data_IF_807272361614
#
_entry.id   IF_807272361614
#
_cell.length_a   1.000
_cell.length_b   1.000
_cell.length_c   1.000
_cell.angle_alpha   90.00
_cell.angle_beta   90.00
_cell.angle_gamma   90.00
#
_symmetry.space_group_name_H-M   'P 1'
#
loop_
_entity.id
_entity.type
_entity.pdbx_description
1 polymer ?
#
# COMPACT_ATOMS: atom_id res chain seq x y z
N UNK A 1 0.82 -17.07 -15.96
CA UNK A 1 0.51 -18.11 -16.41
C UNK A 1 -0.65 -18.75 -15.75
N UNK A 2 -0.80 -18.18 -14.07
CA UNK A 2 -1.57 -18.50 -13.06
C UNK A 2 -2.74 -16.99 -13.39
N UNK A 3 -2.36 -15.96 -14.11
CA UNK A 3 -3.73 -15.17 -14.23
C UNK A 3 -4.42 -15.18 -15.35
N UNK A 4 -3.76 -16.07 -16.32
CA UNK A 4 -4.69 -16.54 -17.75
C UNK A 4 -4.99 -17.95 -17.32
N UNK A 5 -4.50 -18.64 -16.50
CA UNK A 5 -5.21 -19.81 -16.13
C UNK A 5 -6.68 -19.43 -15.34
N UNK A 6 -6.89 -18.37 -14.63
CA UNK A 6 -7.54 -18.07 -14.10
C UNK A 6 -8.67 -17.20 -14.97
N UNK A 7 -8.33 -15.87 -16.26
CA UNK A 7 -8.78 -15.75 -16.92
C UNK A 7 -9.80 -16.63 -17.97
N UNK A 8 -9.24 -18.07 -18.14
CA UNK A 8 -9.35 -18.98 -19.05
C UNK A 8 -11.04 -19.89 -18.44
N UNK A 9 -10.77 -19.92 -16.76
CA UNK A 9 -11.73 -20.73 -16.08
C UNK A 9 -12.80 -19.49 -16.17
N UNK A 10 -12.41 -18.48 -16.05
CA UNK A 10 -13.89 -17.36 -15.92
C UNK A 10 -14.36 -17.68 -16.92
N UNK A 11 -13.43 -17.49 -18.60
CA UNK A 11 -14.74 -17.66 -19.81
C UNK A 11 -15.25 -19.08 -19.94
N UNK A 12 -14.66 -20.02 -19.22
CA UNK A 12 -15.14 -21.36 -19.82
C UNK A 12 -16.94 -21.38 -18.49
N UNK A 13 -16.36 -20.81 -17.82
CA UNK A 13 -17.82 -20.36 -16.80
C UNK A 13 -18.55 -19.46 -17.17
N UNK A 14 -18.32 -18.76 -17.80
CA UNK A 14 -19.35 -17.22 -18.76
C UNK A 14 -20.30 -18.21 -19.19
N UNK A 15 -20.05 -19.55 -19.85
CA UNK A 15 -20.92 -19.71 -21.09
C UNK A 15 -22.67 -19.96 -20.43
N UNK A 16 -23.23 -20.21 -18.75
CA UNK A 16 -24.29 -20.30 -18.83
C UNK A 16 -25.36 -19.14 -18.30
N UNK A 17 -24.69 -18.15 -18.24
CA UNK A 17 -25.83 -16.56 -18.16
C UNK A 17 -25.28 -15.29 -18.35
N UNK A 18 -25.93 -14.55 -19.62
CA UNK A 18 -25.60 -13.54 -19.53
C UNK A 18 -25.25 -12.19 -18.69
N UNK A 19 -24.55 -12.53 -17.95
CA UNK A 19 -23.57 -11.12 -17.35
C UNK A 19 -22.67 -10.42 -18.12
N UNK A 20 -23.04 -9.50 -18.85
CA UNK A 20 -22.09 -8.12 -19.57
C UNK A 20 -21.19 -8.05 -18.11
N UNK A 21 -19.97 -7.95 -18.12
CA UNK A 21 -19.28 -7.71 -16.88
C UNK A 21 -19.07 -6.13 -17.40
N UNK A 22 -19.77 -5.47 -17.12
CA UNK A 22 -19.30 -4.16 -16.94
C UNK A 22 -18.61 -3.23 -15.90
N UNK A 23 -17.54 -2.74 -16.74
CA UNK A 23 -16.79 -2.07 -16.46
C UNK A 23 -17.06 0.18 -16.35
N UNK A 24 -17.29 -0.20 -14.93
CA UNK A 24 -17.88 1.00 -14.34
C UNK A 24 -16.40 2.48 -13.65
N UNK A 25 -16.60 3.85 -14.60
CA UNK A 25 -14.74 4.18 -14.42
C UNK A 25 -15.75 5.35 -13.26
N UNK A 26 -14.92 5.29 -11.88
CA UNK A 26 -15.07 5.95 -10.90
C UNK A 26 -13.67 6.66 -10.40
N UNK A 27 -13.20 8.10 -11.12
CA UNK A 27 -12.45 8.61 -10.41
C UNK A 27 -12.78 9.37 -9.06
N UNK A 28 -12.10 8.93 -7.99
CA UNK A 28 -12.30 9.29 -6.87
C UNK A 28 -11.13 10.49 -6.19
N UNK A 29 -10.68 11.49 -6.06
CA UNK A 29 -10.40 12.38 -5.49
C UNK A 29 -9.02 11.75 -4.70
N UNK A 30 -9.29 11.16 -4.03
CA UNK A 30 -8.51 10.59 -2.51
C UNK A 30 -7.75 9.72 -3.55
N UNK A 31 -7.68 8.86 -4.67
CA UNK A 31 -6.77 8.00 -5.54
C UNK A 31 -5.99 8.78 -5.80
N UNK A 32 -6.53 9.70 -6.54
CA UNK A 32 -5.11 10.60 -7.29
C UNK A 32 -4.19 11.36 -6.52
N UNK A 33 -4.56 12.16 -5.60
CA UNK A 33 -4.11 13.00 -4.70
C UNK A 33 -3.24 12.66 -4.19
N UNK A 34 -3.47 11.18 -3.62
CA UNK A 34 -3.02 9.85 -2.66
C UNK A 34 -1.37 9.48 -3.82
N UNK A 35 -1.99 9.33 -5.22
CA UNK A 35 -1.13 8.88 -6.20
C UNK A 35 0.20 9.61 -6.04
N UNK A 36 -0.37 10.93 -6.72
CA UNK A 36 0.88 12.39 -6.94
C UNK A 36 0.98 12.60 -5.41
N UNK A 37 1.12 12.39 -4.28
CA UNK A 37 1.81 12.75 -3.17
C UNK A 37 2.95 11.24 -3.04
N UNK A 38 2.64 10.79 -2.99
CA UNK A 38 3.49 9.10 -2.87
C UNK A 38 4.63 9.19 -4.20
N UNK A 39 4.39 9.42 -5.44
CA UNK A 39 4.85 9.59 -6.67
C UNK A 39 5.92 10.80 -6.55
N UNK A 40 5.55 11.83 -5.74
CA UNK A 40 6.53 12.94 -5.07
C UNK A 40 7.53 12.90 -4.28
N UNK A 41 7.11 11.96 -3.40
CA UNK A 41 8.46 10.97 -2.37
C UNK A 41 8.93 10.13 -3.30
N UNK A 42 8.73 9.34 -3.85
CA UNK A 42 9.22 8.36 -4.54
C UNK A 42 10.56 9.19 -5.63
N UNK A 43 9.84 10.25 -6.38
CA UNK A 43 10.62 11.15 -7.24
C UNK A 43 11.92 11.71 -6.47
N UNK A 44 11.53 12.36 -4.77
CA UNK A 44 12.80 13.42 -4.66
C UNK A 44 13.69 11.66 -4.17
N UNK A 45 12.83 10.94 -3.18
CA UNK A 45 13.99 9.59 -2.75
C UNK A 45 14.97 9.28 -3.44
N UNK A 46 13.86 9.15 -4.42
CA UNK A 46 15.10 8.11 -5.91
C UNK A 46 16.43 9.22 -6.42
N UNK A 47 15.97 10.55 -6.00
CA UNK A 47 17.01 11.35 -6.87
C UNK A 47 18.00 11.38 -5.74
N UNK A 48 18.17 10.50 -4.52
CA UNK A 48 19.26 10.72 -3.38
C UNK A 48 19.53 9.45 -3.42
N UNK A 49 18.92 8.69 -3.86
CA UNK A 49 19.19 7.29 -3.87
C UNK A 49 18.44 6.33 -4.83
N UNK A 50 19.54 6.08 -5.95
CA UNK A 50 19.31 5.58 -7.43
C UNK A 50 18.51 4.39 -7.59
N UNK A 51 18.52 3.10 -6.45
CA UNK A 51 18.13 2.05 -6.23
C UNK A 51 16.49 1.90 -7.03
N UNK A 52 15.51 3.55 -6.36
CA UNK A 52 14.47 3.94 -6.41
C UNK A 52 13.89 3.94 -7.83
N UNK A 53 15.49 4.39 -8.67
CA UNK A 53 14.93 4.37 -10.23
C UNK A 53 14.85 3.06 -10.92
N UNK A 54 15.91 1.73 -10.68
CA UNK A 54 15.49 0.95 -10.82
C UNK A 54 14.78 -0.25 -10.76
N UNK A 55 14.08 -0.38 -9.51
CA UNK A 55 13.15 -0.40 -9.13
C UNK A 55 11.74 -0.31 -9.66
N UNK A 56 11.60 0.76 -10.41
CA UNK A 56 10.46 1.68 -11.06
C UNK A 56 10.14 0.28 -12.21
N UNK A 57 10.80 -0.10 -13.11
CA UNK A 57 10.11 -0.88 -13.52
C UNK A 57 9.19 -2.53 -12.71
N UNK A 58 9.53 -2.76 -11.63
CA UNK A 58 9.22 -3.57 -11.10
C UNK A 58 7.78 -3.33 -10.19
N UNK A 59 7.98 -1.51 -10.19
CA UNK A 59 6.72 -1.34 -9.51
C UNK A 59 5.51 -0.83 -10.74
N UNK A 60 5.75 -0.81 -12.17
CA UNK A 60 5.02 -0.53 -13.01
C UNK A 60 4.64 -2.13 -13.02
N UNK A 61 5.31 -2.89 -13.10
CA UNK A 61 4.71 -4.21 -13.16
C UNK A 61 3.88 -4.69 -12.33
N UNK A 62 3.90 -4.37 -11.01
CA UNK A 62 3.06 -4.53 -9.47
C UNK A 62 1.44 -3.75 -10.12
N UNK A 63 1.61 -2.62 -10.44
CA UNK A 63 0.61 -1.72 -10.94
C UNK A 63 -0.55 -2.60 -11.67
N UNK A 64 0.42 -2.99 -13.41
CA UNK A 64 -0.03 -4.19 -13.86
C UNK A 64 -0.74 -4.82 -13.59
N UNK A 65 0.23 -6.46 -12.41
CA UNK A 65 -0.47 -6.98 -11.46
C UNK A 65 -2.05 -6.71 -10.95
N UNK A 66 -1.78 -5.65 -9.96
CA UNK A 66 -2.77 -5.26 -9.31
C UNK A 66 -4.09 -4.89 -10.08
N UNK A 67 -4.14 -4.59 -11.12
CA UNK A 67 -5.21 -4.09 -12.01
C UNK A 67 -6.14 -5.70 -13.05
N UNK A 68 -4.97 -6.58 -12.99
CA UNK A 68 -5.28 -7.52 -13.97
C UNK A 68 -5.94 -8.58 -12.47
N UNK A 69 -5.57 -8.30 -11.24
CA UNK A 69 -5.76 -9.14 -10.39
C UNK A 69 -7.33 -9.03 -9.42
N UNK A 70 -7.18 -7.74 -9.22
CA UNK A 70 -8.53 -6.88 -8.53
C UNK A 70 -9.81 -7.31 -9.93
N UNK A 71 -9.58 -7.12 -11.18
CA UNK A 71 -10.27 -7.05 -12.30
C UNK A 71 -10.78 -9.07 -11.93
N UNK A 72 -9.83 -9.36 -12.13
CA UNK A 72 -10.23 -11.10 -12.27
C UNK A 72 -11.06 -11.53 -10.93
N UNK A 73 -10.81 -11.13 -9.43
CA UNK A 73 -11.23 -11.43 -8.29
C UNK A 73 -12.78 -10.62 -8.07
N UNK A 74 -12.59 -9.71 -8.74
CA UNK A 74 -14.27 -9.50 -8.80
C UNK A 74 -14.62 -9.54 -9.50
N UNK A 75 -14.57 -10.03 -11.14
CA UNK A 75 -15.27 -10.75 -11.83
C UNK A 75 -15.60 -12.02 -11.17
N UNK A 76 -14.58 -13.19 -10.58
CA UNK A 76 -15.15 -14.67 -9.78
C UNK A 76 -16.27 -14.33 -8.70
N UNK A 77 -16.49 -13.06 -8.53
CA UNK A 77 -17.64 -12.59 -7.65
C UNK A 77 -18.74 -12.42 -7.86
N UNK A 78 -18.87 -12.24 -10.13
CA UNK A 78 -20.02 -11.57 -10.64
C UNK A 78 -20.23 -10.44 -10.12
N UNK A 79 -18.92 -9.37 -9.47
CA UNK A 79 -19.35 -7.82 -9.01
C UNK A 79 -19.03 -6.93 -10.42
N UNK A 80 -19.64 -6.00 -10.63
CA UNK A 80 -19.02 -5.12 -11.82
C UNK A 80 -17.78 -4.17 -11.15
N UNK A 81 -16.68 -4.42 -12.55
CA UNK A 81 -15.22 -4.45 -11.72
C UNK A 81 -15.43 -2.48 -12.09
N UNK A 82 -15.04 -1.49 -11.17
CA UNK A 82 -14.92 -0.54 -11.05
C UNK A 82 -13.70 -0.29 -11.39
N UNK A 83 -13.08 0.35 -12.24
CA UNK A 83 -12.02 0.91 -13.03
C UNK A 83 -11.59 2.54 -12.36
N UNK A 84 -10.51 2.30 -11.21
CA UNK A 84 -10.30 3.40 -11.11
C UNK A 84 -8.55 3.99 -10.24
N UNK A 85 -8.26 4.75 -9.64
CA UNK A 85 -7.13 5.05 -9.34
C UNK A 85 -6.75 4.36 -7.86
N UNK A 86 -7.64 3.43 -7.55
CA UNK A 86 -7.21 3.04 -5.73
C UNK A 86 -6.30 1.59 -6.23
N UNK A 87 -5.95 0.92 -7.04
CA UNK A 87 -4.55 0.38 -6.70
C UNK A 87 -3.40 1.27 -6.75
N UNK A 88 -3.17 2.71 -7.27
CA UNK A 88 -2.33 3.29 -7.24
C UNK A 88 -1.50 3.21 -5.56
N UNK A 89 -2.42 4.10 -4.66
CA UNK A 89 -2.19 4.19 -3.58
C UNK A 89 -1.52 2.75 -2.18
N UNK A 90 -2.30 1.34 -2.83
CA UNK A 90 -2.02 0.77 -2.38
C UNK A 90 -0.29 0.00 -2.33
N UNK A 91 -0.30 0.16 -4.19
CA UNK A 91 1.12 -0.35 -4.39
C UNK A 91 2.20 0.51 -3.90
N UNK A 92 1.96 2.12 -4.00
CA UNK A 92 2.66 2.88 -3.59
C UNK A 92 3.64 2.70 -2.10
N UNK A 93 2.08 2.51 -1.26
CA UNK A 93 2.24 2.39 -0.05
C UNK A 93 3.55 1.02 0.54
N UNK A 94 2.44 -0.33 -0.05
CA UNK A 94 3.43 -1.35 0.09
C UNK A 94 5.25 -1.07 -0.44
N UNK A 95 5.33 -0.43 -1.36
CA UNK A 95 6.73 -0.27 -1.92
C UNK A 95 7.25 1.18 -1.14
N UNK A 96 6.55 1.68 -0.08
CA UNK A 96 7.30 2.41 0.56
C UNK A 96 8.07 2.08 1.79
N UNK A 97 7.60 0.72 2.02
CA UNK A 97 7.92 0.27 3.52
C UNK A 97 8.89 -1.28 3.09
N UNK A 98 8.25 -1.80 2.41
CA UNK A 98 9.33 -3.31 1.74
C UNK A 98 8.97 -3.31 0.73
N UNK A 99 10.47 -3.88 0.60
CA UNK A 99 10.80 -4.77 -1.03
C UNK A 99 11.36 -5.86 -0.73
N UNK A 100 11.24 -6.88 -1.36
CA UNK A 100 11.94 -8.23 -1.34
C UNK A 100 13.02 -8.41 -2.24
N UNK A 101 13.94 -8.80 -2.27
CA UNK A 101 15.17 -9.13 -3.20
C UNK A 101 14.80 -9.40 -4.01
N UNK A 102 15.95 -9.23 -5.38
CA UNK A 102 15.59 -10.12 -6.58
C UNK A 102 15.40 -11.70 -6.73
N UNK A 103 15.72 -12.15 -5.88
CA UNK A 103 15.96 -13.31 -5.88
C UNK A 103 14.64 -14.57 -5.51
N UNK A 104 14.07 -12.62 -4.50
CA UNK A 104 12.86 -13.41 -4.01
C UNK A 104 11.36 -12.40 -4.35
N UNK A 105 11.46 -11.95 -5.71
CA UNK A 105 10.22 -10.84 -6.21
C UNK A 105 8.82 -11.40 -6.60
N UNK A 106 9.10 -12.64 -6.32
CA UNK A 106 7.44 -13.34 -6.14
C UNK A 106 6.94 -13.11 -5.25
N UNK A 107 7.38 -12.69 -4.25
CA UNK A 107 7.04 -12.99 -2.78
C UNK A 107 5.88 -11.61 -2.80
N UNK A 108 6.80 -10.03 -3.72
CA UNK A 108 6.15 -8.99 -3.89
C UNK A 108 5.10 -8.84 -4.70
N UNK A 109 4.61 -9.74 -5.67
CA UNK A 109 3.13 -9.98 -6.12
C UNK A 109 2.15 -10.57 -5.06
N UNK A 110 2.94 -12.25 -4.42
CA UNK A 110 2.31 -12.74 -3.26
C UNK A 110 1.66 -11.62 -2.46
N UNK A 111 2.61 -10.74 -1.67
CA UNK A 111 1.94 -9.67 -0.75
C UNK A 111 0.87 -9.01 -1.54
N UNK A 112 1.23 -8.28 -2.91
CA UNK A 112 -0.43 -7.82 -3.35
C UNK A 112 -1.36 -8.56 -3.94
N UNK A 113 -1.18 -9.66 -4.09
CA UNK A 113 -2.11 -10.46 -4.22
C UNK A 113 -3.04 -10.30 -2.72
N UNK A 114 -2.61 -11.02 -1.62
CA UNK A 114 -2.81 -11.15 -0.12
C UNK A 114 -2.98 -9.57 0.26
N UNK A 115 -2.90 -8.81 -0.07
CA UNK A 115 -3.38 -7.33 0.07
C UNK A 115 -5.13 -6.96 -0.62
N UNK A 116 -4.90 -7.39 -1.71
CA UNK A 116 -6.34 -7.67 -2.56
C UNK A 116 -7.04 -8.46 -2.06
N UNK A 117 -6.74 -9.34 -1.66
CA UNK A 117 -8.03 -10.72 -0.93
C UNK A 117 -8.38 -10.12 0.33
N UNK A 118 -7.72 -9.41 1.22
CA UNK A 118 -7.74 -8.65 2.45
C UNK A 118 -9.37 -8.02 1.95
N UNK A 119 -8.65 -6.67 1.12
CA UNK A 119 -9.74 -5.72 0.65
C UNK A 119 -11.12 -6.39 0.24
N UNK A 120 -11.27 -7.60 -0.38
CA UNK A 120 -12.40 -8.29 -0.98
C UNK A 120 -12.93 -9.22 -0.12
N UNK A 121 -12.51 -9.64 0.46
CA UNK A 121 -12.98 -10.95 1.26
C UNK A 121 -13.22 -10.51 2.99
N UNK A 122 -12.34 -9.86 3.86
CA UNK A 122 -12.30 -8.95 5.21
C UNK A 122 -13.02 -6.88 4.98
N UNK A 123 -14.69 -7.36 4.58
CA UNK A 123 -15.23 -6.32 4.92
C UNK A 123 -16.25 -6.69 5.94
N UNK A 124 -16.98 -5.17 6.44
CA UNK A 124 -17.67 -5.14 7.41
C UNK A 124 -18.99 -4.71 6.73
N UNK A 125 -20.25 -4.65 6.91
CA UNK A 125 -21.19 -3.47 6.60
C UNK A 125 -21.66 -2.36 7.56
N UNK A 126 -21.20 -1.66 7.04
CA UNK A 126 -20.86 -0.16 7.85
C UNK A 126 -22.71 0.56 7.50
N UNK A 127 -23.31 0.65 8.07
CA UNK A 127 -25.00 1.70 7.69
C UNK A 127 -25.20 1.00 6.62
N UNK A 128 -25.56 -0.25 6.51
CA UNK A 128 -26.31 -0.54 4.92
C UNK A 128 -24.94 -0.72 3.71
N UNK A 129 -23.97 -0.51 4.42
CA UNK A 129 -22.93 -0.39 2.52
C UNK A 129 -21.36 -1.17 3.37
N UNK A 130 -21.35 -2.37 2.31
CA UNK A 130 -20.31 -3.63 2.69
C UNK A 130 -18.88 -2.74 2.37
N UNK A 131 -18.06 -2.43 3.69
CA UNK A 131 -16.74 -1.64 3.82
C UNK A 131 -15.61 -2.30 3.90
N UNK A 132 -14.30 -2.45 3.76
CA UNK A 132 -13.24 -2.95 4.08
C UNK A 132 -12.56 -2.55 5.06
N UNK A 133 -12.99 -3.37 6.33
CA UNK A 133 -12.18 -3.02 7.59
C UNK A 133 -10.42 -2.64 7.47
N UNK A 134 -9.88 -3.02 6.96
CA UNK A 134 -8.41 -2.98 7.05
C UNK A 134 -7.83 -2.00 5.84
N UNK A 135 -6.79 -1.25 6.11
CA UNK A 135 -5.83 -0.29 4.74
C UNK A 135 -5.30 -1.60 4.24
N UNK A 136 -5.87 -1.88 2.58
CA UNK A 136 -5.18 -3.30 2.23
C UNK A 136 -3.74 -3.44 2.35
N UNK A 137 -2.87 -1.99 2.14
CA UNK A 137 -1.44 -2.54 2.44
C UNK A 137 -1.04 -2.58 3.39
N UNK A 138 -1.20 -2.00 4.58
CA UNK A 138 -0.77 -2.28 5.90
C UNK A 138 -1.69 -3.30 6.34
N UNK A 139 -2.64 -4.21 5.97
CA UNK A 139 -2.85 -5.38 6.06
C UNK A 139 -1.52 -6.77 5.70
N UNK A 140 -1.55 -6.85 4.37
CA UNK A 140 -0.40 -7.51 3.81
C UNK A 140 1.29 -7.39 4.34
N UNK A 141 1.48 -5.94 4.70
CA UNK A 141 2.51 -5.18 5.02
C UNK A 141 2.86 -5.84 6.38
N UNK A 142 1.83 -6.06 7.13
CA UNK A 142 1.72 -6.40 8.87
C UNK A 142 2.12 -7.90 8.74
N UNK A 143 1.18 -8.72 8.24
CA UNK A 143 1.11 -9.89 7.88
C UNK A 143 2.42 -10.32 7.26
N UNK A 144 3.02 -9.92 6.07
CA UNK A 144 4.70 -10.14 5.55
C UNK A 144 5.77 -10.53 6.88
N UNK A 145 5.93 -8.97 7.44
CA UNK A 145 6.63 -8.55 8.19
C UNK A 145 6.61 -9.39 9.67
N UNK A 146 5.26 -9.93 9.78
CA UNK A 146 4.83 -10.60 10.93
C UNK A 146 6.04 -12.34 10.79
N UNK A 147 5.72 -12.70 9.30
CA UNK A 147 6.19 -14.12 9.15
C UNK A 147 7.78 -14.13 8.73
N UNK A 148 8.17 -13.09 8.26
CA UNK A 148 9.45 -12.59 8.06
C UNK A 148 10.21 -12.29 9.55
N UNK A 149 9.79 -11.44 10.59
CA UNK A 149 10.29 -11.77 12.08
C UNK A 149 10.33 -12.57 12.86
N UNK A 150 9.33 -13.61 12.67
CA UNK A 150 9.09 -15.02 13.18
C UNK A 150 9.88 -16.10 12.67
N UNK A 151 10.29 -15.88 11.59
CA UNK A 151 11.50 -16.89 10.48
C UNK A 151 12.43 -16.23 10.21
N UNK A 152 12.89 -15.02 11.00
CA UNK A 152 14.15 -14.55 11.21
C UNK A 152 14.60 -14.60 9.68
N UNK A 153 13.72 -14.15 8.59
CA UNK A 153 14.93 -14.37 6.91
C UNK A 153 14.42 -12.21 6.82
N UNK A 154 14.45 -11.87 7.70
CA UNK A 154 14.22 -10.28 6.74
C UNK A 154 15.48 -9.97 6.43
N UNK A 155 16.43 -10.72 6.17
CA UNK A 155 17.64 -10.29 4.88
C UNK A 155 17.17 -10.43 3.48
N UNK A 156 16.05 -11.25 3.67
CA UNK A 156 15.60 -11.63 1.83
C UNK A 156 14.64 -10.04 1.55
N UNK A 157 14.73 -8.84 2.10
CA UNK A 157 14.23 -7.96 1.63
C UNK A 157 15.50 -6.78 2.08
N UNK A 158 15.30 -5.62 1.37
CA UNK A 158 15.20 -4.54 1.22
C UNK A 158 14.91 -3.36 2.54
N UNK A 159 14.35 -4.17 3.57
CA UNK A 159 13.73 -2.74 4.37
C UNK A 159 14.79 -2.14 5.55
N UNK A 160 15.28 -2.53 5.98
CA UNK A 160 16.41 -1.40 6.63
C UNK A 160 17.26 -0.61 5.77
N UNK A 161 17.27 -1.06 4.20
CA UNK A 161 17.99 -0.10 3.80
C UNK A 161 16.77 0.87 3.16
N UNK A 162 15.62 0.57 3.18
CA UNK A 162 14.52 1.57 2.96
C UNK A 162 14.55 2.61 3.35
N UNK A 163 14.12 2.10 5.07
CA UNK A 163 14.34 3.06 6.45
C UNK A 163 15.47 3.78 6.69
N UNK A 164 16.63 3.35 6.53
CA UNK A 164 17.99 3.98 6.59
C UNK A 164 17.95 5.02 5.35
N UNK A 165 17.75 4.54 4.03
CA UNK A 165 18.31 5.49 3.34
C UNK A 165 17.01 6.54 2.94
N UNK A 166 15.84 6.74 3.24
CA UNK A 166 15.52 7.80 3.01
C UNK A 166 15.56 9.04 4.01
N UNK A 167 16.22 8.90 5.16
CA UNK A 167 17.15 9.95 5.22
C UNK A 167 17.80 10.86 4.76
N UNK A 168 18.77 9.92 3.82
CA UNK A 168 19.54 10.39 3.17
C UNK A 168 19.02 11.66 1.83
N UNK A 169 17.86 11.81 2.00
CA UNK A 169 17.46 13.10 1.28
C UNK A 169 16.99 14.12 2.37
N UNK A 170 17.58 15.49 2.02
CA UNK A 170 17.74 16.78 3.11
C UNK A 170 16.68 16.76 2.99
N UNK A 171 16.19 17.03 4.36
CA UNK A 171 15.02 17.59 4.87
C UNK A 171 13.90 16.67 4.32
N UNK A 172 14.06 15.73 4.38
CA UNK A 172 13.18 14.58 4.18
C UNK A 172 11.56 14.65 4.90
N UNK A 173 11.80 14.58 6.19
CA UNK A 173 10.68 14.82 7.32
C UNK A 173 9.53 15.66 7.47
N UNK A 174 10.32 17.35 6.79
CA UNK A 174 9.71 18.37 6.28
C UNK A 174 9.03 18.11 4.98
N UNK A 175 9.65 17.63 4.22
CA UNK A 175 9.33 16.87 2.89
C UNK A 175 8.03 16.21 3.36
N UNK A 176 7.91 15.22 3.83
CA UNK A 176 6.85 14.27 4.38
C UNK A 176 6.15 14.64 4.88
N UNK A 177 6.05 16.27 6.13
CA UNK A 177 5.18 16.92 6.71
C UNK A 177 4.41 17.30 5.66
N UNK A 178 4.93 18.16 5.01
CA UNK A 178 3.88 19.06 3.80
C UNK A 178 3.50 18.38 3.04
N UNK A 179 3.65 17.04 2.71
CA UNK A 179 2.98 16.13 1.87
C UNK A 179 1.83 15.71 2.26
N UNK A 180 2.14 15.16 3.65
CA UNK A 180 1.24 15.01 4.58
C UNK A 180 -0.42 16.02 4.89
N UNK A 181 0.51 17.47 4.87
CA UNK A 181 -0.60 18.27 4.43
C UNK A 181 -1.36 18.62 3.86
N UNK A 182 -0.79 18.18 2.38
CA UNK A 182 -1.24 18.22 1.20
C UNK A 182 -2.73 17.68 1.34
N UNK A 183 -2.47 15.63 1.52
CA UNK A 183 -3.45 15.21 1.78
C UNK A 183 -4.58 15.15 3.17
N UNK A 184 -3.84 15.69 4.36
CA UNK A 184 -4.82 16.53 5.37
C UNK A 184 -6.27 17.29 5.23
N UNK A 185 -5.52 18.24 4.39
CA UNK A 185 -6.13 19.36 3.56
C UNK A 185 -7.52 19.19 2.90
N UNK A 186 -7.07 18.36 1.86
CA UNK A 186 -8.04 17.38 0.90
C UNK A 186 -8.78 16.17 1.62
N UNK A 187 -8.57 15.56 2.39
CA UNK A 187 -9.48 14.51 3.27
C UNK A 187 -9.90 14.94 4.30
N UNK A 188 -9.66 15.82 4.76
CA UNK A 188 -9.99 15.83 6.39
C UNK A 188 -9.73 15.22 8.02
N UNK A 189 -8.80 14.45 7.38
CA UNK A 189 -8.14 13.30 8.01
C UNK A 189 -7.52 13.65 9.81
N UNK A 190 -7.40 15.51 9.98
CA UNK A 190 -6.78 16.35 10.60
C UNK A 190 -6.62 15.52 12.57
N UNK A 191 -7.72 15.37 12.71
CA UNK A 191 -8.05 15.17 14.09
C UNK A 191 -7.46 13.91 14.11
N UNK A 192 -7.58 12.75 13.45
CA UNK A 192 -6.83 11.66 14.30
C UNK A 192 -5.33 11.23 14.00
N UNK A 193 -4.82 12.40 13.17
CA UNK A 193 -3.69 12.71 13.06
C UNK A 193 -2.98 13.10 14.36
N UNK A 194 -3.47 14.57 14.63
CA UNK A 194 -3.38 15.60 15.68
C UNK A 194 -3.65 14.46 17.17
N UNK A 195 -4.40 13.94 17.20
CA UNK A 195 -4.42 13.02 18.28
C UNK A 195 -3.32 11.90 18.64
N UNK A 196 -2.89 11.45 17.59
CA UNK A 196 -1.82 10.41 16.91
C UNK A 196 -0.35 11.26 18.14
N UNK A 197 -0.16 12.76 17.15
CA UNK A 197 1.11 13.14 17.18
C UNK A 197 0.91 13.69 18.85
N UNK A 198 -0.30 14.30 19.58
CA UNK A 198 0.12 14.97 20.67
C UNK A 198 -0.18 13.38 21.21
N UNK A 199 -0.39 12.01 21.86
CA UNK A 199 -0.24 11.10 22.53
C UNK A 199 1.36 10.83 22.10
N UNK A 200 1.85 10.97 20.54
CA UNK A 200 3.25 10.42 20.52
C UNK A 200 4.38 11.36 21.91
N UNK A 201 3.87 13.06 21.38
CA UNK A 201 4.37 13.88 22.15
C UNK A 201 4.36 13.66 23.51
N UNK A 202 2.95 13.26 23.83
CA UNK A 202 2.94 13.34 25.75
C UNK A 202 3.91 11.88 25.85
N UNK A 203 3.77 10.60 25.24
CA UNK A 203 4.36 9.31 25.60
C UNK A 203 5.96 9.47 25.62
N UNK A 204 6.29 10.56 24.56
CA UNK A 204 7.74 10.94 24.63
C UNK A 204 8.17 11.78 26.01
N UNK A 205 7.48 12.44 25.89
CA UNK A 205 7.47 13.54 27.32
C UNK A 205 7.61 12.54 28.68
N UNK A 206 6.91 11.80 28.85
CA UNK A 206 6.73 11.05 30.11
C UNK A 206 8.06 10.00 30.31
N UNK A 207 8.42 9.32 28.97
CA UNK A 207 9.06 8.27 28.96
C UNK A 207 10.69 9.29 29.28
N UNK A 208 10.99 10.70 28.77
CA UNK A 208 12.08 11.20 29.02
C UNK A 208 12.06 11.61 30.48
N UNK A 209 10.61 12.02 31.00
CA UNK A 209 10.88 12.67 32.53
C UNK A 209 11.22 11.08 33.51
N UNK A 210 10.52 10.05 33.03
CA UNK A 210 10.87 8.58 33.87
C UNK A 210 12.47 8.09 34.04
N UNK A 211 13.12 7.85 32.68
CA UNK A 211 14.00 7.72 32.14
C UNK A 211 15.78 8.57 32.15
N UNK A 212 15.37 9.86 32.07
CA UNK A 212 16.18 10.92 31.69
C UNK A 212 16.58 10.72 30.40
N UNK A 213 16.34 10.22 29.64
CA UNK A 213 17.01 9.47 28.14
C UNK A 213 15.59 10.04 26.73
N UNK A 214 15.84 11.01 26.22
CA UNK A 214 14.89 11.11 25.15
C UNK A 214 14.30 9.71 24.34
N UNK A 215 13.43 9.32 24.19
CA UNK A 215 12.75 8.36 23.34
C UNK A 215 12.33 8.06 22.11
N UNK A 216 12.66 9.39 21.38
CA UNK A 216 13.36 9.48 20.20
C UNK A 216 14.57 10.27 19.86
N UNK A 217 15.70 9.41 19.64
CA UNK A 217 16.98 10.40 18.88
C UNK A 217 16.61 10.49 17.53
N UNK A 218 16.75 11.57 16.82
CA UNK A 218 17.10 12.33 15.61
C UNK A 218 18.63 12.51 15.81
#
# INVERSE_FOLDING_TARGET
MALLAWQGILRLNQNRRQQTALLETNLRPQHYVQALVQLSVFAYWGWYWRPVYDHSTLLLAQVVFAYIFDMLLTWSRRERYVLGFGPFPIIFSTNLFLWFRDDWFYLQFLMIAVGFLGKEFVRWNREGRRVHIFNPSAFSLGLFSLVLLTTGTTTITWGEEIATTLTLAPSIYLFLFLAGLVVMYVFSITLVAASAAAVLFGLSAIYTTTTGVPYFID
#
